data_IF_133172489096
#
_entry.id   IF_133172489096
#
_cell.length_a   1.000
_cell.length_b   1.000
_cell.length_c   1.000
_cell.angle_alpha   90.00
_cell.angle_beta   90.00
_cell.angle_gamma   90.00
#
_symmetry.space_group_name_H-M   'P 1'
#
loop_
_entity.id
_entity.type
_entity.pdbx_description
1 polymer ?
#
# COMPACT_ATOMS: atom_id res chain seq x y z
N UNK A 1 -2.67 16.61 -30.05
CA UNK A 1 -2.66 16.24 -29.57
C UNK A 1 -2.79 15.72 -28.40
N UNK A 2 -3.00 16.13 -28.36
CA UNK A 2 -2.66 15.88 -27.83
C UNK A 2 -2.81 15.46 -26.81
N UNK A 3 -2.93 15.59 -27.02
CA UNK A 3 -3.03 15.32 -26.12
C UNK A 3 -2.71 15.18 -25.32
N UNK A 4 -3.18 14.90 -25.19
CA UNK A 4 -2.91 14.76 -24.25
C UNK A 4 -2.23 14.17 -23.17
N UNK A 5 -2.32 14.44 -23.62
CA UNK A 5 -2.13 13.92 -22.59
C UNK A 5 -1.94 14.17 -21.60
N UNK A 6 -1.25 14.25 -21.41
CA UNK A 6 -0.84 14.80 -20.63
C UNK A 6 -1.76 14.59 -20.21
N UNK A 7 -1.98 14.55 -19.45
CA UNK A 7 -2.85 14.63 -18.60
C UNK A 7 -2.38 13.68 -18.42
N UNK A 8 -2.77 13.18 -18.94
CA UNK A 8 -3.07 12.27 -18.22
C UNK A 8 -1.98 11.99 -17.18
N UNK A 9 -1.00 11.59 -18.03
CA UNK A 9 0.41 11.21 -16.96
C UNK A 9 0.44 12.43 -15.73
N UNK A 10 -0.19 12.45 -15.10
CA UNK A 10 -0.16 13.34 -14.01
C UNK A 10 -0.42 12.38 -12.87
N UNK A 11 -1.20 11.40 -13.33
CA UNK A 11 -1.77 10.21 -12.11
C UNK A 11 -1.06 9.11 -12.53
N UNK A 12 -0.46 8.27 -11.46
CA UNK A 12 0.38 7.04 -11.82
C UNK A 12 -0.83 5.86 -12.06
N UNK A 13 -0.51 5.02 -13.15
CA UNK A 13 -1.44 4.45 -12.98
C UNK A 13 -0.88 2.66 -12.71
N UNK A 14 -1.80 1.71 -12.80
CA UNK A 14 -1.14 0.32 -12.56
C UNK A 14 -1.11 -0.03 -13.49
N UNK A 15 0.38 -0.64 -13.77
CA UNK A 15 1.10 -1.91 -14.65
C UNK A 15 0.88 -2.98 -14.48
N UNK A 16 -0.09 -3.56 -15.12
CA UNK A 16 0.14 -4.91 -15.04
C UNK A 16 -1.20 -5.47 -14.30
N UNK A 17 -2.08 -6.55 -14.24
CA UNK A 17 -3.41 -6.69 -14.38
C UNK A 17 -3.63 -7.51 -12.15
N UNK A 18 -1.47 -7.58 -11.81
CA UNK A 18 -2.09 -8.12 -10.39
C UNK A 18 -2.21 -9.10 -10.11
N UNK A 19 -2.21 -9.99 -11.30
CA UNK A 19 -2.14 -11.61 -11.29
C UNK A 19 -0.85 -12.19 -10.86
N UNK A 20 -0.79 -13.36 -10.16
CA UNK A 20 0.75 -13.64 -10.34
C UNK A 20 1.81 -14.26 -11.65
N UNK A 21 0.77 -14.09 -12.61
CA UNK A 21 1.61 -13.79 -13.78
C UNK A 21 1.83 -12.42 -14.86
N UNK A 22 1.16 -11.62 -14.29
CA UNK A 22 1.16 -10.04 -14.45
C UNK A 22 1.01 -9.20 -13.01
N UNK A 23 1.82 -9.10 -12.55
CA UNK A 23 1.99 -8.60 -11.25
C UNK A 23 1.97 -6.71 -11.45
N UNK A 24 1.25 -6.31 -10.50
CA UNK A 24 1.73 -4.73 -10.64
C UNK A 24 2.88 -4.40 -10.39
N UNK A 25 3.58 -3.78 -10.93
CA UNK A 25 4.79 -3.09 -10.82
C UNK A 25 4.67 -1.35 -10.35
N UNK A 26 5.15 -1.50 -9.40
CA UNK A 26 4.69 0.06 -8.38
C UNK A 26 6.34 0.86 -7.63
N UNK A 27 5.99 1.45 -7.47
CA UNK A 27 7.29 2.45 -6.83
C UNK A 27 6.92 3.34 -5.35
N UNK A 28 7.93 2.54 -4.93
CA UNK A 28 7.86 3.48 -3.39
C UNK A 28 7.34 5.60 -3.59
N UNK A 29 6.73 5.68 -2.40
CA UNK A 29 6.08 7.29 -2.57
C UNK A 29 7.19 8.10 -3.08
N UNK A 30 8.23 8.17 -2.16
CA UNK A 30 9.56 8.51 -2.28
C UNK A 30 10.07 8.08 -3.78
N UNK A 31 9.80 7.18 -4.74
CA UNK A 31 10.30 6.83 -5.85
C UNK A 31 11.69 6.14 -5.80
N UNK A 32 12.37 6.00 -4.53
CA UNK A 32 13.57 5.41 -4.44
C UNK A 32 13.72 3.52 -5.33
N UNK A 33 12.54 3.36 -4.70
CA UNK A 33 12.45 1.37 -5.06
C UNK A 33 11.08 0.98 -5.71
N UNK A 34 11.42 -0.07 -6.51
CA UNK A 34 10.52 -0.34 -7.73
C UNK A 34 10.37 -1.58 -6.99
N UNK A 35 9.27 -2.38 -6.92
CA UNK A 35 8.68 -3.46 -6.37
C UNK A 35 7.61 -4.44 -6.94
N UNK A 36 6.80 -4.93 -6.78
CA UNK A 36 5.90 -5.84 -7.54
C UNK A 36 4.85 -6.60 -6.97
N UNK A 37 3.90 -5.98 -6.74
CA UNK A 37 2.72 -6.87 -5.81
C UNK A 37 1.41 -7.90 -7.12
N UNK A 38 0.70 -8.95 -6.22
CA UNK A 38 -0.16 -9.55 -6.95
C UNK A 38 -0.84 -10.15 -5.73
N UNK A 39 -2.17 -10.33 -6.74
CA UNK A 39 -3.04 -10.82 -5.25
C UNK A 39 -3.32 -12.64 -5.53
N UNK A 40 -3.11 -13.14 -4.31
CA UNK A 40 -3.18 -14.94 -4.69
C UNK A 40 -4.60 -15.31 -4.38
N UNK A 41 -5.57 -14.99 -4.56
CA UNK A 41 -7.03 -15.31 -4.65
C UNK A 41 -7.23 -17.14 -3.89
N UNK A 42 -6.44 -17.71 -3.93
CA UNK A 42 -6.35 -19.15 -3.76
C UNK A 42 -5.62 -19.47 -2.48
N UNK A 43 -4.97 -18.28 -2.17
CA UNK A 43 -4.34 -18.80 -0.43
C UNK A 43 -5.71 -18.04 0.47
N UNK A 44 -5.14 -19.03 1.85
CA UNK A 44 -6.68 -19.31 2.37
C UNK A 44 -5.63 -18.25 4.03
N UNK A 45 -5.78 -17.47 4.46
CA UNK A 45 -6.77 -16.44 3.61
C UNK A 45 -5.96 -15.51 1.97
N UNK A 46 -7.02 -15.14 1.74
CA UNK A 46 -6.68 -14.53 0.22
C UNK A 46 -5.15 -13.22 1.18
N UNK A 47 -4.21 -13.53 -0.20
CA UNK A 47 -3.37 -12.74 0.18
C UNK A 47 -2.96 -11.62 -1.29
N UNK A 48 -2.59 -10.75 -0.06
CA UNK A 48 -1.82 -9.79 -1.26
C UNK A 48 -0.03 -10.17 -1.28
N UNK A 49 0.22 -10.11 -1.99
CA UNK A 49 2.00 -10.38 -2.14
C UNK A 49 3.05 -9.24 -2.76
N UNK A 50 3.96 -9.25 -2.08
CA UNK A 50 5.08 -7.91 -1.92
C UNK A 50 6.10 -8.25 -2.26
N UNK A 51 6.83 -8.51 -3.65
CA UNK A 51 8.13 -9.07 -4.11
C UNK A 51 8.75 -7.74 -3.70
N UNK A 52 10.01 -7.50 -2.75
CA UNK A 52 10.98 -6.78 -3.07
C UNK A 52 12.29 -7.26 -3.51
N UNK A 53 12.98 -7.27 -4.38
CA UNK A 53 13.97 -7.98 -4.34
C UNK A 53 13.76 -9.25 -3.73
N UNK A 54 14.69 -9.74 -3.71
CA UNK A 54 15.02 -11.49 -2.77
C UNK A 54 13.49 -11.28 -1.70
N UNK A 55 12.89 -10.40 -0.84
CA UNK A 55 11.87 -10.57 -0.04
C UNK A 55 10.61 -10.86 -0.23
N UNK A 56 10.07 -11.37 0.42
CA UNK A 56 8.54 -11.91 -0.10
C UNK A 56 7.90 -11.24 1.21
N UNK A 57 6.82 -10.69 1.34
CA UNK A 57 5.94 -9.94 1.77
C UNK A 57 4.36 -10.13 1.11
N UNK A 58 3.68 -10.82 2.94
CA UNK A 58 2.45 -11.03 2.66
C UNK A 58 1.28 -10.70 3.28
N UNK A 59 0.21 -9.48 3.19
CA UNK A 59 -0.92 -9.29 3.93
C UNK A 59 -1.87 -9.64 3.56
N UNK A 60 -2.98 -9.70 4.25
CA UNK A 60 -4.63 -9.94 4.09
C UNK A 60 -4.72 -9.15 2.53
N UNK A 61 -5.26 -9.93 1.79
CA UNK A 61 -6.05 -9.29 0.48
C UNK A 61 -7.21 -8.06 0.34
N UNK A 62 -7.89 -8.48 1.86
CA UNK A 62 -9.06 -7.09 2.37
C UNK A 62 -7.94 -6.16 2.44
N UNK A 63 -6.80 -5.68 2.49
CA UNK A 63 -6.03 -4.25 3.40
C UNK A 63 -6.62 -3.92 2.43
N UNK A 64 -6.51 -3.87 1.10
CA UNK A 64 -6.87 -2.23 -0.01
C UNK A 64 -8.19 -2.52 0.42
N UNK A 65 -9.31 -2.71 0.35
CA UNK A 65 -11.06 -2.38 0.75
C UNK A 65 -10.70 -1.26 1.60
N UNK A 66 -9.71 -2.21 3.38
CA UNK A 66 -9.83 -1.30 4.67
C UNK A 66 -9.19 -0.25 4.49
N UNK A 67 -8.43 -0.44 3.96
CA UNK A 67 -7.25 0.79 4.31
C UNK A 67 -7.81 2.25 3.52
N UNK A 68 -8.37 2.48 2.23
CA UNK A 68 -9.37 2.53 1.60
C UNK A 68 -10.34 3.39 2.25
N UNK A 69 -11.34 2.45 2.75
CA UNK A 69 -12.55 2.70 3.78
C UNK A 69 -12.05 3.99 4.86
N UNK A 70 -10.66 3.27 5.61
CA UNK A 70 -10.15 4.00 7.19
C UNK A 70 -10.06 5.47 6.32
N UNK A 71 -9.36 5.71 5.20
CA UNK A 71 -8.91 7.03 4.55
C UNK A 71 -10.10 7.52 4.11
N UNK A 72 -11.05 7.15 3.89
CA UNK A 72 -12.15 7.87 3.60
C UNK A 72 -13.09 8.59 4.89
N UNK A 73 -12.99 7.95 5.76
CA UNK A 73 -13.41 8.10 7.08
C UNK A 73 -12.77 9.54 7.46
N UNK A 74 -11.47 9.45 7.24
CA UNK A 74 -10.33 10.45 7.97
C UNK A 74 -10.50 11.82 6.93
N UNK A 75 -10.99 11.69 6.23
CA UNK A 75 -11.21 12.62 5.50
C UNK A 75 -10.21 13.95 4.95
N UNK A 76 -8.80 13.42 5.17
CA UNK A 76 -7.69 14.38 5.56
C UNK A 76 -6.37 13.18 5.28
N UNK A 77 -5.06 14.37 4.74
CA UNK A 77 -3.96 13.52 4.55
C UNK A 77 -3.65 13.29 5.70
N UNK A 78 -3.05 11.38 5.77
CA UNK A 78 -2.59 10.75 6.72
C UNK A 78 -1.32 10.00 6.45
N UNK A 79 -0.04 10.70 7.29
CA UNK A 79 1.12 10.14 7.23
C UNK A 79 1.01 9.05 7.06
N UNK A 80 2.39 8.24 6.03
CA UNK A 80 2.09 7.24 5.72
C UNK A 80 2.99 6.04 6.69
N UNK A 81 4.03 6.91 7.76
CA UNK A 81 4.63 6.29 9.21
C UNK A 81 5.71 4.81 8.81
N UNK A 82 5.91 4.60 7.78
CA UNK A 82 6.41 3.52 7.29
C UNK A 82 7.59 2.56 8.78
N UNK A 83 7.26 1.89 9.12
CA UNK A 83 8.25 0.96 10.06
C UNK A 83 8.55 0.26 9.80
N UNK A 84 9.80 -0.76 10.13
CA UNK A 84 10.02 -1.94 10.02
C UNK A 84 9.34 -2.40 11.67
N UNK A 85 9.91 -4.04 11.50
CA UNK A 85 9.63 -4.79 12.39
C UNK A 85 10.27 -4.62 13.82
N UNK A 86 11.19 -3.81 13.75
CA UNK A 86 12.08 -3.86 14.87
C UNK A 86 11.85 -2.17 15.81
N UNK A 87 10.76 -1.46 15.13
CA UNK A 87 10.44 0.34 15.19
C UNK A 87 8.87 -0.26 15.59
N UNK A 88 8.47 0.64 16.59
CA UNK A 88 6.84 1.19 16.67
C UNK A 88 6.76 2.11 15.41
N UNK A 89 5.28 2.13 14.89
CA UNK A 89 4.46 3.02 14.22
C UNK A 89 3.76 3.75 15.19
N UNK A 90 4.55 5.28 14.30
CA UNK A 90 3.73 6.63 15.48
C UNK A 90 2.33 6.36 15.18
N UNK A 91 1.37 6.92 15.71
CA UNK A 91 0.49 7.34 16.14
C UNK A 91 0.23 8.10 15.25
N UNK A 92 -0.93 7.77 14.60
CA UNK A 92 -2.33 8.47 13.43
C UNK A 92 -1.71 8.33 12.05
N UNK A 93 -0.69 6.95 11.99
CA UNK A 93 0.00 7.13 10.28
C UNK A 93 -0.82 5.67 10.11
N UNK A 94 -0.96 5.37 8.74
CA UNK A 94 -1.34 4.13 7.78
C UNK A 94 -0.06 3.08 8.44
N UNK A 95 0.85 3.62 8.94
CA UNK A 95 1.69 1.69 9.75
C UNK A 95 1.23 1.41 11.07
N UNK A 96 0.74 2.19 11.62
CA UNK A 96 0.15 2.58 13.17
C UNK A 96 -1.08 1.57 13.16
N UNK A 97 -1.96 2.16 12.07
CA UNK A 97 -3.31 1.56 11.68
C UNK A 97 -3.34 0.42 11.27
N UNK A 98 -2.29 -0.22 10.29
CA UNK A 98 -2.07 -1.41 10.48
C UNK A 98 -1.85 -2.42 11.45
N UNK A 99 -1.56 -2.44 12.39
CA UNK A 99 -0.80 -2.53 13.55
C UNK A 99 -2.13 -2.64 14.73
N UNK A 100 -2.97 -2.10 14.42
CA UNK A 100 -4.21 -1.44 15.43
C UNK A 100 -4.53 -2.58 15.70
N UNK A 101 -4.77 -3.00 17.18
CA UNK A 101 -6.26 -4.04 17.61
C UNK A 101 -7.60 -3.89 16.87
N UNK A 102 -7.72 -2.66 17.10
CA UNK A 102 -9.26 -1.91 16.75
C UNK A 102 -9.54 -1.71 15.02
N UNK A 103 -8.42 -2.12 14.39
CA UNK A 103 -8.62 -2.25 12.76
C UNK A 103 -9.63 -3.52 12.55
N UNK A 104 -10.03 -3.19 11.07
CA UNK A 104 -10.94 -4.51 10.78
C UNK A 104 -10.64 -6.21 10.90
N UNK A 105 -9.26 -6.52 11.19
CA UNK A 105 -8.76 -7.65 11.58
C UNK A 105 -8.25 -8.13 12.83
N UNK A 106 -8.53 -7.11 13.40
CA UNK A 106 -8.10 -6.98 14.82
C UNK A 106 -6.51 -6.84 15.10
N UNK A 107 -5.78 -6.07 14.36
CA UNK A 107 -4.46 -6.05 14.65
C UNK A 107 -3.76 -6.23 12.80
N UNK A 108 -2.58 -6.77 12.92
CA UNK A 108 -2.00 -6.94 12.20
C UNK A 108 -1.72 -7.57 10.71
N UNK A 109 -2.36 -6.55 9.73
CA UNK A 109 -2.94 -7.37 8.42
C UNK A 109 -1.62 -8.23 7.35
N UNK A 110 -0.22 -8.24 8.35
CA UNK A 110 0.42 -9.20 7.72
C UNK A 110 -0.13 -10.75 7.72
N UNK A 111 0.37 -11.87 7.04
CA UNK A 111 0.22 -13.40 6.91
C UNK A 111 1.40 -13.89 7.62
N UNK A 112 2.94 -12.90 7.72
CA UNK A 112 3.62 -14.18 8.58
C UNK A 112 4.07 -13.75 10.02
N UNK A 113 3.73 -14.83 10.56
CA UNK A 113 3.85 -15.10 12.16
C UNK A 113 4.69 -14.03 12.70
N UNK A 114 4.55 -13.20 13.63
CA UNK A 114 5.68 -12.16 13.78
C UNK A 114 6.48 -11.40 13.21
N UNK A 115 6.09 -11.07 12.24
CA UNK A 115 6.62 -10.09 11.38
C UNK A 115 5.74 -8.99 11.41
N UNK A 116 6.49 -7.52 11.50
CA UNK A 116 5.08 -6.52 11.95
C UNK A 116 6.18 -5.23 10.68
N UNK A 117 5.67 -4.36 9.92
CA UNK A 117 6.26 -3.46 9.52
C UNK A 117 5.74 -3.59 7.74
N UNK A 118 6.44 -2.19 7.73
CA UNK A 118 6.39 -2.14 6.21
C UNK A 118 5.08 -1.98 5.55
N UNK A 119 4.29 -2.12 6.15
CA UNK A 119 2.56 -1.82 5.30
C UNK A 119 2.24 -0.41 4.80
N UNK A 120 3.07 0.78 5.78
CA UNK A 120 2.58 2.19 5.17
C UNK A 120 3.68 2.02 3.65
N UNK A 121 4.58 1.30 3.70
CA UNK A 121 5.53 1.67 2.82
C UNK A 121 5.10 0.70 1.51
N UNK A 122 4.65 -0.09 0.89
CA UNK A 122 4.34 -1.10 -0.03
C UNK A 122 2.60 -0.77 -0.21
N UNK A 123 2.33 -0.61 0.27
CA UNK A 123 0.47 -0.78 -0.20
C UNK A 123 0.18 0.39 -0.39
N UNK A 124 0.32 1.67 0.20
CA UNK A 124 -0.48 2.87 -0.55
C UNK A 124 -0.24 3.24 -1.81
N UNK A 125 1.03 3.29 -2.31
CA UNK A 125 1.18 3.20 -3.34
C UNK A 125 0.53 2.51 -4.57
N UNK A 126 -0.14 1.38 -4.23
CA UNK A 126 -1.12 0.62 -4.71
C UNK A 126 -2.53 0.86 -4.67
N UNK A 127 -3.04 1.29 -3.57
CA UNK A 127 -4.02 2.52 -3.68
C UNK A 127 -4.22 2.90 -4.66
N UNK A 128 -3.19 4.34 -5.01
CA UNK A 128 -2.65 4.94 -6.14
C UNK A 128 -2.53 4.31 -7.47
N UNK A 129 -2.08 3.81 -7.36
CA UNK A 129 -2.42 3.39 -8.80
C UNK A 129 -3.65 2.21 -9.17
N UNK A 130 -4.61 2.22 -8.24
CA UNK A 130 -5.45 1.98 -8.69
C UNK A 130 -6.74 2.84 -8.52
N UNK A 131 -6.11 4.15 -8.30
CA UNK A 131 -6.81 5.07 -8.56
C UNK A 131 -7.98 5.18 -7.02
N UNK A 132 -7.91 4.34 -6.53
CA UNK A 132 -8.24 4.92 -4.58
C UNK A 132 -7.86 6.06 -3.82
N UNK A 133 -6.54 6.28 -4.04
CA UNK A 133 -6.19 7.41 -3.07
C UNK A 133 -5.38 8.35 -3.79
N UNK A 134 -4.94 9.30 -3.59
CA UNK A 134 -4.01 10.43 -3.86
C UNK A 134 -2.64 10.24 -2.69
N UNK A 135 -1.14 10.48 -3.27
CA UNK A 135 -0.16 10.12 -2.87
C UNK A 135 1.06 11.16 -2.78
N UNK A 136 1.18 11.95 -1.73
CA UNK A 136 2.94 12.85 -1.87
C UNK A 136 3.74 11.86 -2.34
N UNK A 137 5.20 12.27 -3.06
CA UNK A 137 5.98 11.84 -3.93
C UNK A 137 7.49 12.96 -3.01
N UNK A 138 7.33 12.96 -1.89
CA UNK A 138 8.18 13.74 -1.67
C UNK A 138 9.61 12.71 -1.42
N UNK A 139 10.95 13.67 -1.10
CA UNK A 139 11.82 12.45 -0.96
C UNK A 139 11.54 11.98 1.02
N UNK A 140 11.13 12.28 1.47
CA UNK A 140 10.26 11.29 3.12
C UNK A 140 8.91 12.39 3.32
N UNK A 141 8.77 11.56 4.17
CA UNK A 141 7.59 11.96 5.19
C UNK A 141 6.54 12.49 4.41
N UNK A 142 5.88 11.72 3.21
CA UNK A 142 4.94 11.18 2.43
C UNK A 142 3.45 10.73 3.19
N UNK A 143 2.42 11.11 2.61
CA UNK A 143 1.15 11.25 3.19
C UNK A 143 0.45 10.76 2.57
N UNK A 144 -1.31 10.51 2.90
CA UNK A 144 -1.75 9.18 1.50
C UNK A 144 -3.53 10.02 2.18
N UNK A 145 -4.34 9.72 0.87
CA UNK A 145 -5.75 10.60 0.84
C UNK A 145 -6.51 10.16 -0.22
N UNK A 146 -7.45 9.31 0.89
CA UNK A 146 -8.81 8.65 -0.15
C UNK A 146 -8.93 9.67 -1.70
N UNK A 147 -9.21 9.05 -2.09
CA UNK A 147 -10.06 9.67 -3.54
C UNK A 147 -11.62 9.25 -3.60
#
# INVERSE_FOLDING_TARGET
VLDEPEEMGSDPVAVGSGSKDDPWTLKTAAGSSVYTMYRDDDADPPALICQVGSTKLSYRAECIEDLHAWLKAQGEWVPLGAADENKAAADGTVEAWARAEDNPVGGWYGLRKGYRGRFGMYVPPLLEALGLAELTHDPRNNQIRAR
#
